data_IF_707402992417
#
_entry.id   IF_707402992417
#
_cell.length_a   1.000
_cell.length_b   1.000
_cell.length_c   1.000
_cell.angle_alpha   90.00
_cell.angle_beta   90.00
_cell.angle_gamma   90.00
#
_symmetry.space_group_name_H-M   'P 1'
#
loop_
_entity.id
_entity.type
_entity.pdbx_description
1 polymer ?
#
# COMPACT_ATOMS: atom_id res chain seq x y z
N UNK A 1 19.13 -22.83 68.04
CA UNK A 1 19.95 -21.91 67.06
C UNK A 1 20.97 -21.78 66.28
N UNK A 2 20.01 -21.53 65.14
CA UNK A 2 20.70 -21.94 63.71
C UNK A 2 21.91 -20.60 63.30
N UNK A 3 22.96 -21.70 63.52
CA UNK A 3 24.22 -20.88 62.69
C UNK A 3 24.42 -20.50 61.07
N UNK A 4 23.81 -19.53 60.92
CA UNK A 4 24.02 -19.77 59.03
C UNK A 4 25.53 -18.50 59.26
N UNK A 5 26.36 -20.24 58.20
CA UNK A 5 27.54 -19.71 57.70
C UNK A 5 27.22 -18.44 56.23
N UNK A 6 28.75 -17.45 56.41
CA UNK A 6 28.93 -16.99 55.39
C UNK A 6 28.67 -17.75 53.83
N UNK A 7 29.18 -19.18 53.77
CA UNK A 7 28.94 -19.89 52.88
C UNK A 7 27.61 -20.59 52.39
N UNK A 8 26.85 -20.16 53.09
CA UNK A 8 25.57 -20.53 52.87
C UNK A 8 24.96 -19.07 52.03
N UNK A 9 25.07 -17.83 52.44
CA UNK A 9 25.02 -16.78 52.07
C UNK A 9 25.81 -16.87 50.08
N UNK A 10 26.56 -17.50 50.16
CA UNK A 10 27.10 -17.39 48.92
C UNK A 10 27.02 -18.26 47.91
N UNK A 11 26.47 -19.15 48.30
CA UNK A 11 25.66 -21.03 47.37
C UNK A 11 24.27 -20.21 47.03
N UNK A 12 23.71 -19.88 48.06
CA UNK A 12 22.37 -19.12 47.65
C UNK A 12 22.66 -17.72 46.67
N UNK A 13 23.74 -16.91 46.72
CA UNK A 13 23.82 -15.81 45.84
C UNK A 13 24.35 -16.11 44.53
N UNK A 14 25.01 -17.09 44.66
CA UNK A 14 25.21 -18.29 43.44
C UNK A 14 24.34 -18.84 42.03
N UNK A 15 23.49 -19.65 43.22
CA UNK A 15 22.39 -20.02 42.62
C UNK A 15 20.98 -18.76 42.36
N UNK A 16 21.01 -17.60 42.53
CA UNK A 16 20.38 -16.62 42.52
C UNK A 16 20.78 -16.08 40.84
N UNK A 17 21.71 -15.86 40.97
CA UNK A 17 22.96 -15.19 39.79
C UNK A 17 22.58 -16.29 38.62
N UNK A 18 22.72 -17.48 38.65
CA UNK A 18 22.87 -18.48 37.86
C UNK A 18 21.15 -18.29 37.07
N UNK A 19 19.78 -18.34 37.85
CA UNK A 19 18.56 -18.78 37.52
C UNK A 19 18.54 -17.28 37.09
N UNK A 20 18.53 -16.33 37.11
CA UNK A 20 18.82 -14.77 36.83
C UNK A 20 19.15 -14.74 34.95
N UNK A 21 20.44 -15.04 34.82
CA UNK A 21 20.95 -15.44 33.81
C UNK A 21 20.51 -16.14 33.14
N UNK A 22 19.69 -17.39 33.45
CA UNK A 22 18.93 -18.31 32.68
C UNK A 22 17.54 -17.70 32.22
N UNK A 23 16.64 -17.34 32.99
CA UNK A 23 15.82 -16.38 32.18
C UNK A 23 15.76 -15.43 31.79
N UNK A 24 16.85 -14.17 31.60
CA UNK A 24 17.34 -13.07 30.69
C UNK A 24 17.45 -13.78 29.65
N UNK A 25 18.10 -14.67 29.43
CA UNK A 25 18.75 -15.60 28.39
C UNK A 25 17.67 -16.03 27.16
N UNK A 26 16.43 -16.81 28.32
CA UNK A 26 15.28 -17.23 27.47
C UNK A 26 14.70 -16.40 26.98
N UNK A 27 14.31 -15.12 27.90
CA UNK A 27 13.42 -13.74 27.31
C UNK A 27 14.10 -13.02 25.96
N UNK A 28 15.50 -13.11 26.19
CA UNK A 28 15.88 -12.45 24.92
C UNK A 28 16.07 -13.56 24.06
N UNK A 29 15.84 -14.78 24.01
CA UNK A 29 15.57 -16.10 22.91
C UNK A 29 14.33 -15.59 22.04
N UNK A 30 13.56 -15.40 23.42
CA UNK A 30 12.39 -15.22 22.60
C UNK A 30 11.96 -14.23 21.98
N UNK A 31 12.43 -12.99 22.38
CA UNK A 31 12.46 -11.55 21.66
C UNK A 31 13.09 -11.55 20.02
N UNK A 32 14.00 -12.10 20.64
CA UNK A 32 14.71 -12.38 19.42
C UNK A 32 14.32 -12.89 17.79
N UNK A 33 13.59 -14.16 18.12
CA UNK A 33 13.33 -15.16 17.38
C UNK A 33 11.69 -14.90 16.89
N UNK A 34 11.10 -13.82 17.43
CA UNK A 34 9.66 -13.24 17.69
C UNK A 34 9.92 -12.60 15.84
N UNK A 35 9.27 -12.86 15.22
CA UNK A 35 9.49 -12.35 13.58
C UNK A 35 9.03 -11.35 13.80
N UNK A 36 9.47 -9.55 13.75
CA UNK A 36 9.14 -8.56 13.97
C UNK A 36 7.83 -8.71 12.67
N UNK A 37 6.58 -8.01 13.42
CA UNK A 37 5.27 -7.52 12.86
C UNK A 37 5.93 -6.38 11.53
N UNK A 38 6.13 -7.36 10.29
CA UNK A 38 6.02 -6.03 9.35
C UNK A 38 5.03 -5.31 9.01
N UNK A 39 4.89 -3.95 9.44
CA UNK A 39 3.86 -3.17 9.01
C UNK A 39 3.57 -3.46 7.97
N UNK A 40 1.82 -3.56 8.08
CA UNK A 40 0.95 -4.18 7.01
C UNK A 40 0.93 -3.07 6.24
N UNK A 41 0.99 -2.55 5.00
CA UNK A 41 0.96 -1.53 4.09
C UNK A 41 -0.62 -1.09 4.50
N UNK A 42 -0.57 0.08 5.09
CA UNK A 42 -1.96 0.26 4.86
C UNK A 42 -2.48 0.72 3.70
N UNK A 43 -3.25 0.95 3.32
CA UNK A 43 -3.90 1.66 1.69
C UNK A 43 -4.27 3.16 2.21
N UNK A 44 -3.38 3.84 1.43
CA UNK A 44 -3.51 5.24 2.04
C UNK A 44 -4.56 5.90 0.69
N UNK A 45 -4.97 5.70 -0.21
CA UNK A 45 -5.76 6.10 -0.99
C UNK A 45 -6.51 5.27 -2.17
N UNK A 46 -7.88 5.82 -2.30
CA UNK A 46 -9.10 4.70 -2.72
C UNK A 46 -9.42 5.42 -3.75
N UNK A 47 -9.80 5.18 -5.08
CA UNK A 47 -10.66 5.40 -5.81
C UNK A 47 -11.75 4.47 -6.29
N UNK A 48 -13.11 4.73 -6.76
CA UNK A 48 -13.79 3.98 -6.76
C UNK A 48 -14.13 4.68 -8.56
N UNK A 49 -14.25 3.68 -9.47
CA UNK A 49 -13.96 4.34 -11.08
C UNK A 49 -15.45 3.46 -11.59
N UNK A 50 -15.99 4.56 -12.05
CA UNK A 50 -17.43 4.35 -12.54
C UNK A 50 -17.43 4.84 -13.89
N UNK A 51 -18.05 4.42 -15.14
CA UNK A 51 -18.15 4.62 -16.01
C UNK A 51 -19.24 6.07 -16.17
N UNK A 52 -19.83 6.31 -17.42
CA UNK A 52 -20.64 7.03 -17.67
C UNK A 52 -22.10 6.82 -17.47
N UNK A 53 -22.63 5.39 -16.87
CA UNK A 53 -23.70 5.18 -16.76
C UNK A 53 -23.44 4.79 -15.14
N UNK A 54 -23.01 5.37 -14.28
CA UNK A 54 -22.67 5.84 -12.78
C UNK A 54 -22.52 4.32 -12.39
N UNK A 55 -21.99 3.59 -13.00
CA UNK A 55 -21.49 2.23 -12.55
C UNK A 55 -20.09 1.85 -11.99
N UNK A 56 -19.84 1.16 -10.90
CA UNK A 56 -18.50 0.86 -11.08
C UNK A 56 -17.76 0.00 -11.77
N UNK A 57 -16.86 0.18 -12.41
CA UNK A 57 -15.57 -0.36 -13.35
C UNK A 57 -14.99 -1.00 -12.79
N UNK A 58 -14.11 -0.19 -11.71
CA UNK A 58 -12.68 -0.23 -11.57
C UNK A 58 -12.21 0.35 -10.14
N UNK A 59 -11.64 -0.30 -9.15
CA UNK A 59 -10.96 0.31 -8.04
C UNK A 59 -9.50 0.55 -8.30
N UNK A 60 -8.89 1.34 -7.61
CA UNK A 60 -7.86 2.07 -7.57
C UNK A 60 -7.48 2.22 -5.80
N UNK A 61 -6.52 0.89 -5.50
CA UNK A 61 -6.06 1.19 -4.59
C UNK A 61 -4.37 1.77 -4.44
N UNK A 62 -4.28 2.09 -3.67
CA UNK A 62 -2.73 2.78 -3.41
C UNK A 62 -2.10 2.67 -2.02
N UNK A 63 -0.91 2.03 -1.94
CA UNK A 63 -0.30 1.96 -0.95
C UNK A 63 1.03 2.98 -0.95
N UNK A 64 0.96 3.67 0.69
CA UNK A 64 2.51 5.20 0.63
C UNK A 64 3.72 3.90 1.08
N UNK A 65 3.15 2.52 1.93
CA UNK A 65 4.40 1.67 1.77
C UNK A 65 4.81 0.98 0.76
N UNK A 66 6.15 2.03 -0.34
CA UNK A 66 6.18 0.92 -1.41
C UNK A 66 5.67 1.13 -2.75
N UNK A 67 4.93 2.47 -2.64
CA UNK A 67 4.33 3.29 -3.91
C UNK A 67 3.74 2.46 -4.79
N UNK A 68 3.00 1.42 -3.73
CA UNK A 68 2.48 0.41 -4.98
C UNK A 68 1.02 0.98 -5.43
N UNK A 69 0.56 1.22 -6.65
CA UNK A 69 -0.91 0.70 -7.22
C UNK A 69 -1.55 -0.33 -7.78
N UNK A 70 -2.50 -0.64 -7.47
CA UNK A 70 -3.19 -1.63 -7.77
C UNK A 70 -4.23 -1.31 -8.25
N UNK A 71 -5.32 -1.85 -9.52
CA UNK A 71 -6.20 -1.39 -10.26
C UNK A 71 -6.88 -2.77 -9.85
N UNK A 72 -8.07 -3.09 -9.75
CA UNK A 72 -8.92 -4.37 -9.69
C UNK A 72 -10.00 -4.02 -10.38
N UNK A 73 -10.32 -4.33 -11.87
CA UNK A 73 -11.46 -4.44 -12.88
C UNK A 73 -12.17 -5.24 -12.13
N UNK A 74 -13.71 -4.67 -12.20
CA UNK A 74 -15.12 -4.98 -12.16
C UNK A 74 -15.43 -5.49 -13.05
N UNK A 75 -15.24 -5.28 -13.95
CA UNK A 75 -15.72 -5.53 -15.81
C UNK A 75 -14.85 -4.99 -16.26
N UNK A 76 -14.75 -5.87 -17.50
CA UNK A 76 -13.53 -5.93 -18.72
C UNK A 76 -14.02 -4.78 -19.58
N UNK A 77 -13.11 -3.51 -19.84
CA UNK A 77 -13.53 -2.47 -20.52
C UNK A 77 -13.83 -2.68 -22.22
N UNK A 78 -14.42 -2.59 -22.85
CA UNK A 78 -14.62 -2.51 -23.92
C UNK A 78 -13.58 -1.67 -24.84
N UNK A 79 -12.40 -2.31 -25.80
CA UNK A 79 -11.85 -1.53 -26.47
C UNK A 79 -11.74 -1.49 -27.83
N UNK A 80 -11.20 -0.75 -28.63
CA UNK A 80 -11.06 -0.85 -29.86
C UNK A 80 -9.96 -1.65 -30.17
N UNK A 81 -9.95 -2.26 -31.15
CA UNK A 81 -8.53 -3.07 -31.33
C UNK A 81 -7.36 -2.06 -31.39
N UNK A 82 -6.31 -2.54 -30.39
CA UNK A 82 -5.01 -1.65 -30.26
C UNK A 82 -4.89 -0.79 -29.48
N UNK A 83 -6.03 -0.45 -28.75
CA UNK A 83 -6.06 0.76 -27.30
C UNK A 83 -5.51 0.17 -26.82
N UNK A 84 -4.92 1.16 -26.03
CA UNK A 84 -4.50 0.57 -24.25
C UNK A 84 -5.41 2.06 -23.18
N UNK A 85 -5.48 1.24 -22.40
CA UNK A 85 -5.80 1.85 -21.20
C UNK A 85 -4.64 2.88 -20.38
N UNK A 86 -5.07 3.89 -20.22
CA UNK A 86 -4.15 5.05 -19.74
C UNK A 86 -4.99 5.89 -18.37
N UNK A 87 -4.08 5.69 -17.23
CA UNK A 87 -4.57 6.01 -15.92
C UNK A 87 -4.06 7.50 -15.92
N UNK A 88 -5.06 8.60 -14.97
CA UNK A 88 -5.08 9.66 -14.77
C UNK A 88 -4.95 9.95 -13.94
N UNK A 89 -3.88 11.50 -13.41
CA UNK A 89 -4.55 12.29 -12.07
C UNK A 89 -4.92 13.67 -12.68
N UNK A 90 -5.96 13.76 -11.54
CA UNK A 90 -6.58 15.67 -12.02
C UNK A 90 -5.80 15.76 -10.48
N UNK A 91 -5.34 17.29 -11.15
CA UNK A 91 -4.82 17.95 -9.47
C UNK A 91 -6.69 18.43 -9.01
N UNK A 92 -6.64 18.71 -7.87
CA UNK A 92 -7.46 19.39 -7.15
C UNK A 92 -6.96 20.75 -7.20
N UNK A 93 -5.92 21.05 -7.29
CA UNK A 93 -4.67 22.57 -7.12
C UNK A 93 -5.01 23.31 -8.21
N UNK A 94 -4.72 22.68 -9.65
CA UNK A 94 -4.75 23.26 -10.96
C UNK A 94 -5.60 22.98 -11.92
N UNK A 95 -6.79 21.66 -11.60
CA UNK A 95 -6.62 21.41 -12.59
C UNK A 95 -6.58 20.27 -13.53
N UNK A 96 -5.00 20.18 -13.72
CA UNK A 96 -4.01 19.30 -14.74
C UNK A 96 -3.96 18.33 -14.73
N UNK A 97 -4.18 17.73 -15.85
CA UNK A 97 -4.03 15.92 -16.15
C UNK A 97 -2.87 15.65 -16.55
N UNK A 98 -2.14 14.91 -15.34
CA UNK A 98 -1.46 13.77 -16.00
C UNK A 98 -1.09 12.74 -15.95
N UNK A 99 -0.51 12.43 -16.59
CA UNK A 99 -0.01 10.57 -16.70
C UNK A 99 0.19 9.94 -15.59
N UNK A 100 -0.53 9.00 -15.00
CA UNK A 100 0.07 8.10 -13.94
C UNK A 100 0.73 6.44 -14.56
N UNK A 101 0.31 6.27 -15.94
CA UNK A 101 0.91 5.27 -17.09
C UNK A 101 0.08 4.76 -17.22
N UNK A 102 0.18 3.47 -18.43
CA UNK A 102 -0.77 2.45 -19.44
C UNK A 102 -1.17 1.52 -18.50
N UNK A 103 -2.42 1.27 -18.53
CA UNK A 103 -2.18 -0.28 -17.43
C UNK A 103 -2.79 -1.21 -18.52
N UNK A 104 -2.70 -2.60 -18.44
CA UNK A 104 -2.83 -3.38 -19.22
C UNK A 104 -4.55 -4.20 -18.58
N UNK A 105 -5.41 -4.62 -19.54
CA UNK A 105 -6.50 -4.72 -19.28
C UNK A 105 -6.15 -6.07 -18.90
N UNK A 106 -6.32 -6.48 -17.86
CA UNK A 106 -6.19 -7.42 -16.76
C UNK A 106 -7.42 -7.27 -15.43
N UNK A 107 -7.73 -8.52 -14.86
CA UNK A 107 -8.39 -8.64 -13.49
C UNK A 107 -7.90 -7.54 -12.74
N UNK A 108 -6.83 -7.66 -11.96
CA UNK A 108 -5.83 -6.84 -11.48
C UNK A 108 -4.72 -6.44 -11.69
N UNK A 109 -4.22 -5.78 -11.57
CA UNK A 109 -2.53 -5.16 -12.10
C UNK A 109 -2.20 -4.20 -10.96
N UNK A 110 -0.92 -4.59 -10.51
CA UNK A 110 -0.21 -3.75 -9.78
C UNK A 110 0.69 -3.02 -10.24
N UNK A 111 1.43 -1.95 -9.78
CA UNK A 111 2.39 -1.53 -10.78
C UNK A 111 3.14 -0.31 -9.16
N UNK A 112 4.54 0.04 -9.10
CA UNK A 112 5.14 0.86 -8.62
C UNK A 112 4.88 1.94 -9.02
N UNK A 113 4.80 3.17 -8.45
CA UNK A 113 4.43 4.46 -9.08
C UNK A 113 6.02 4.86 -8.35
N UNK A 114 6.28 5.62 -9.58
CA UNK A 114 8.15 6.67 -9.09
C UNK A 114 7.59 7.82 -8.39
N UNK A 115 8.37 8.29 -7.66
CA UNK A 115 8.36 9.63 -6.79
C UNK A 115 7.63 10.73 -7.40
N UNK A 116 7.41 11.03 -8.57
CA UNK A 116 6.69 11.78 -9.26
C UNK A 116 5.52 11.65 -9.40
N UNK A 117 5.12 10.48 -9.78
CA UNK A 117 3.58 9.82 -9.62
C UNK A 117 2.99 9.64 -8.48
N UNK A 118 3.84 9.36 -7.49
CA UNK A 118 3.30 9.34 -6.48
C UNK A 118 2.76 10.89 -5.86
N UNK A 119 3.57 11.94 -6.36
CA UNK A 119 2.96 13.38 -5.88
C UNK A 119 1.99 13.88 -6.99
N UNK A 120 1.52 13.32 -8.19
CA UNK A 120 0.40 13.27 -8.51
C UNK A 120 -0.83 12.93 -7.98
N UNK A 121 -0.81 11.58 -7.44
CA UNK A 121 -1.88 11.00 -6.41
C UNK A 121 -2.29 11.69 -5.11
N UNK A 122 -1.22 12.58 -4.35
CA UNK A 122 -1.44 13.24 -3.32
C UNK A 122 -2.18 14.69 -3.26
N UNK A 123 -2.04 15.04 -4.57
CA UNK A 123 -2.89 16.27 -5.29
C UNK A 123 -3.95 16.15 -5.87
N UNK A 124 -4.05 14.73 -6.23
CA UNK A 124 -5.60 14.52 -7.23
C UNK A 124 -6.75 13.86 -6.57
N UNK A 125 -7.83 15.17 -6.98
CA UNK A 125 -8.85 15.15 -7.04
C UNK A 125 -9.82 14.05 -7.01
N UNK A 126 -9.30 14.04 -8.55
CA UNK A 126 -10.42 12.29 -9.16
C UNK A 126 -9.08 11.67 -9.93
N UNK A 127 -9.11 10.57 -10.20
CA UNK A 127 -8.58 9.69 -11.02
C UNK A 127 -9.76 9.74 -12.70
N UNK A 128 -8.88 9.40 -13.64
CA UNK A 128 -9.46 9.47 -14.87
C UNK A 128 -9.05 7.87 -15.57
N UNK A 129 -9.57 7.45 -16.47
CA UNK A 129 -9.34 6.32 -17.03
C UNK A 129 -9.30 6.57 -18.67
N UNK A 130 -9.06 6.55 -19.70
CA UNK A 130 -9.56 6.63 -20.89
C UNK A 130 -8.51 5.67 -22.07
N UNK A 131 -9.24 5.59 -22.91
CA UNK A 131 -8.52 5.12 -24.42
C UNK A 131 -7.61 5.66 -25.21
N UNK A 132 -6.98 5.10 -25.26
CA UNK A 132 -5.58 5.96 -26.18
C UNK A 132 -4.94 4.92 -26.74
N UNK A 133 -4.46 5.23 -27.71
CA UNK A 133 -3.85 4.79 -28.81
C UNK A 133 -2.39 3.85 -28.16
N UNK A 134 -1.96 2.78 -28.92
CA UNK A 134 -0.90 2.15 -28.24
C UNK A 134 0.24 2.68 -27.79
N UNK A 135 0.60 2.15 -26.70
CA UNK A 135 2.23 3.14 -26.27
C UNK A 135 1.88 4.49 -25.15
N UNK A 136 0.56 4.62 -25.33
CA UNK A 136 0.17 5.71 -24.28
C UNK A 136 0.14 7.60 -24.84
N UNK A 137 -0.37 8.18 -24.25
CA UNK A 137 -0.43 9.62 -24.49
C UNK A 137 -0.21 10.46 -23.79
N UNK A 138 0.25 12.00 -24.10
CA UNK A 138 0.61 13.20 -23.37
C UNK A 138 -0.66 13.72 -22.67
N UNK A 139 -1.75 13.21 -23.03
CA UNK A 139 -3.04 14.02 -22.72
C UNK A 139 -4.48 12.86 -22.73
N UNK A 140 -5.43 12.48 -22.24
CA UNK A 140 -6.57 11.67 -22.15
C UNK A 140 -6.95 11.72 -23.56
N UNK A 141 -7.37 10.56 -23.84
CA UNK A 141 -8.26 10.16 -25.08
C UNK A 141 -9.56 10.45 -24.89
N UNK A 142 -10.25 10.62 -26.29
CA UNK A 142 -11.64 11.31 -26.01
C UNK A 142 -12.50 10.62 -25.24
N UNK A 143 -11.77 9.15 -25.56
CA UNK A 143 -13.00 8.53 -25.02
C UNK A 143 -12.26 8.31 -22.81
N UNK A 144 -13.38 8.79 -22.25
CA UNK A 144 -13.05 8.43 -20.86
C UNK A 144 -13.62 7.51 -20.88
N UNK A 145 -13.55 6.52 -20.04
CA UNK A 145 -13.66 5.05 -19.98
C UNK A 145 -14.59 4.81 -18.38
N UNK A 146 -14.03 5.45 -17.51
CA UNK A 146 -13.79 5.51 -15.82
C UNK A 146 -13.11 7.04 -15.35
N UNK A 147 -14.27 7.42 -14.29
CA UNK A 147 -13.48 8.47 -13.11
C UNK A 147 -14.41 7.87 -11.92
N UNK A 148 -13.33 8.44 -10.95
CA UNK A 148 -13.42 8.10 -9.60
C UNK A 148 -12.60 9.11 -8.42
N UNK A 149 -13.53 9.66 -7.63
CA UNK A 149 -13.14 10.46 -6.62
C UNK A 149 -11.81 9.98 -5.94
N UNK A 150 -10.30 10.43 -6.09
CA UNK A 150 -9.25 9.88 -5.42
C UNK A 150 -9.32 10.79 -3.82
N UNK A 151 -9.48 9.46 -2.80
CA UNK A 151 -10.04 9.78 -1.34
C UNK A 151 -8.62 9.42 -0.69
N UNK A 152 -8.17 10.23 0.27
CA UNK A 152 -7.26 9.47 1.58
C UNK A 152 -7.85 9.20 2.20
N UNK A 153 -6.99 8.05 2.51
CA UNK A 153 -7.91 7.46 3.88
C UNK A 153 -6.95 7.39 5.17
N UNK A 154 -6.93 7.62 6.12
CA UNK A 154 -5.93 7.44 7.20
C UNK A 154 -6.46 5.89 8.28
N UNK A 155 -5.52 6.15 8.76
CA UNK A 155 -6.20 4.41 9.47
C UNK A 155 -6.65 3.09 9.66
N UNK A 156 -6.67 3.09 7.99
CA UNK A 156 -7.37 1.71 7.60
C UNK A 156 -6.24 0.40 7.90
N UNK A 157 -6.66 -0.25 8.63
CA UNK A 157 -6.02 -1.58 9.10
C UNK A 157 -7.09 -2.91 8.20
N UNK A 158 -6.56 -3.53 7.44
CA UNK A 158 -6.89 -4.62 6.97
C UNK A 158 -6.92 -5.38 7.59
#
# INVERSE_FOLDING_TARGET
>A
MFHITNSDLDYLSRLYLSALALSFALVAGVLLWAPGQTPVPGINYVAVMKNDAEQPTMVVTLTQSGRVMRVDMLAKPQLDDGQDLQLWAVSKTDGRIESLGVIPVEKQVETALTKSQWGLIKDAEYLLVSAVNPGGQAAPGERVLAKGLCVKVEGWQS
#
